data_IF_363135211264
#
_entry.id   IF_363135211264
#
_cell.length_a   1.000
_cell.length_b   1.000
_cell.length_c   1.000
_cell.angle_alpha   90.00
_cell.angle_beta   90.00
_cell.angle_gamma   90.00
#
_symmetry.space_group_name_H-M   'P 1'
#
loop_
_entity.id
_entity.type
_entity.pdbx_description
1 polymer ?
#
# COMPACT_ATOMS: atom_id res chain seq x y z
N UNK A 1 -14.25 0.85 -6.72
CA UNK A 1 -12.73 1.75 -6.29
C UNK A 1 -12.69 1.41 -5.17
N UNK A 2 -11.09 0.78 -4.73
CA UNK A 2 -11.12 -0.37 -3.49
C UNK A 2 -11.30 1.45 -2.41
N UNK A 3 -11.63 1.21 -1.18
CA UNK A 3 -11.69 2.34 -0.14
C UNK A 3 -9.86 2.43 0.31
N UNK A 4 -9.79 3.72 -0.12
CA UNK A 4 -8.24 4.53 0.21
C UNK A 4 -8.27 4.73 2.02
N UNK A 5 -9.26 4.42 2.72
CA UNK A 5 -9.37 4.46 4.25
C UNK A 5 -9.20 3.24 4.71
N UNK A 6 -8.87 3.36 6.01
CA UNK A 6 -8.22 1.74 6.87
C UNK A 6 -9.38 2.04 7.40
N UNK A 7 -10.28 0.83 7.94
CA UNK A 7 -11.21 0.67 9.03
C UNK A 7 -10.92 0.27 10.59
N UNK A 8 -9.70 -0.01 10.58
CA UNK A 8 -9.60 -0.60 11.71
C UNK A 8 -7.82 0.68 12.70
N UNK A 9 -7.47 0.92 11.83
CA UNK A 9 -6.41 1.51 11.92
C UNK A 9 -6.84 3.06 12.13
N UNK A 10 -5.99 4.08 12.95
CA UNK A 10 -6.41 5.45 13.14
C UNK A 10 -5.09 6.69 13.08
N UNK A 11 -5.46 7.46 13.47
CA UNK A 11 -4.09 8.14 14.01
C UNK A 11 -3.65 8.50 14.91
N UNK A 12 -3.87 7.68 15.80
CA UNK A 12 -3.30 7.27 17.00
C UNK A 12 -2.92 5.44 17.44
N UNK A 13 -3.10 5.10 16.13
CA UNK A 13 -2.56 3.43 16.18
C UNK A 13 -2.26 3.42 14.42
N UNK A 14 -1.50 4.12 13.85
CA UNK A 14 -1.16 3.97 12.74
C UNK A 14 -0.44 2.73 11.76
N UNK A 15 -0.95 2.89 10.60
CA UNK A 15 -0.54 1.43 9.87
C UNK A 15 1.07 1.49 9.89
N UNK A 16 1.80 0.55 10.33
CA UNK A 16 3.71 0.76 10.55
C UNK A 16 4.04 0.26 8.67
N UNK A 17 3.16 0.37 8.13
CA UNK A 17 3.58 -0.28 6.44
C UNK A 17 3.36 1.22 5.66
N UNK A 18 2.36 2.23 6.05
CA UNK A 18 2.21 3.48 5.23
C UNK A 18 3.18 4.33 5.68
N UNK A 19 3.50 4.20 7.10
CA UNK A 19 4.95 4.96 7.66
C UNK A 19 6.29 4.36 6.84
N UNK A 20 6.78 3.36 6.94
CA UNK A 20 7.65 3.41 6.04
C UNK A 20 7.73 3.39 4.39
N UNK A 21 6.58 3.04 4.01
CA UNK A 21 6.36 3.54 2.48
C UNK A 21 6.65 5.65 2.43
N UNK A 22 5.81 6.06 3.08
CA UNK A 22 5.39 7.33 3.33
C UNK A 22 6.59 7.86 3.40
N UNK A 23 7.66 7.26 4.42
CA UNK A 23 9.33 7.67 4.83
C UNK A 23 9.89 7.79 3.30
N UNK A 24 9.72 6.20 2.81
CA UNK A 24 10.97 6.30 1.75
C UNK A 24 10.50 7.41 1.04
N UNK A 25 9.25 7.40 0.43
CA UNK A 25 8.84 7.78 -0.78
C UNK A 25 9.17 9.18 -0.56
N UNK A 26 9.20 10.34 0.57
CA UNK A 26 8.82 11.39 0.82
C UNK A 26 10.66 11.85 0.35
N UNK A 27 11.36 10.75 0.89
CA UNK A 27 13.13 10.92 1.09
C UNK A 27 13.64 10.83 -0.18
N UNK A 28 12.57 9.99 -1.29
CA UNK A 28 13.44 9.40 -2.42
C UNK A 28 12.69 9.86 -3.66
N UNK A 29 11.63 10.61 -3.33
CA UNK A 29 10.74 10.49 -4.50
C UNK A 29 10.69 11.99 -4.96
N UNK A 30 11.75 13.04 -5.84
CA UNK A 30 11.32 14.34 -6.06
C UNK A 30 11.18 14.69 -7.23
N UNK A 31 9.86 15.46 -7.79
CA UNK A 31 8.76 16.02 -6.60
C UNK A 31 7.63 14.72 -5.96
N UNK A 32 7.69 14.86 -4.81
CA UNK A 32 6.51 13.87 -3.85
C UNK A 32 5.40 14.53 -3.99
N UNK A 33 4.75 14.75 -5.19
CA UNK A 33 2.91 15.33 -5.54
C UNK A 33 1.94 15.04 -5.12
N UNK A 34 2.23 13.81 -5.19
CA UNK A 34 0.39 12.82 -4.76
C UNK A 34 0.45 12.10 -3.60
N UNK A 35 1.74 11.80 -3.39
CA UNK A 35 1.39 11.43 -1.72
C UNK A 35 1.14 12.55 -0.46
N UNK A 36 2.00 13.75 -1.13
CA UNK A 36 1.70 15.31 -0.12
C UNK A 36 0.20 15.26 -0.51
N UNK A 37 -0.18 15.55 -1.45
CA UNK A 37 -1.42 15.55 -1.79
C UNK A 37 -2.49 14.81 -1.11
N UNK A 38 -2.48 13.35 -1.04
CA UNK A 38 -3.00 12.48 -0.03
C UNK A 38 -2.90 12.22 1.39
N UNK A 39 -2.14 13.11 1.81
CA UNK A 39 -1.47 13.52 3.35
C UNK A 39 -2.35 14.73 3.16
N UNK A 40 -2.33 15.66 2.92
CA UNK A 40 -3.11 16.75 3.22
C UNK A 40 -4.76 16.50 2.76
N UNK A 41 -5.05 15.34 2.37
CA UNK A 41 -6.35 15.25 2.09
C UNK A 41 -6.91 14.27 3.38
N UNK A 42 -6.17 13.57 4.03
CA UNK A 42 -5.69 12.67 5.38
C UNK A 42 -5.94 13.52 6.86
N UNK A 43 -5.43 15.11 6.29
CA UNK A 43 -5.22 15.71 7.33
C UNK A 43 -6.90 16.18 7.74
N UNK A 44 -7.49 16.90 6.55
CA UNK A 44 -9.16 17.12 6.61
C UNK A 44 -10.27 16.20 7.36
N UNK A 45 -9.44 15.16 6.13
CA UNK A 45 -10.77 13.90 6.84
C UNK A 45 -10.59 13.21 8.17
N UNK A 46 -8.92 13.30 8.92
CA UNK A 46 -9.27 13.06 10.04
C UNK A 46 -9.59 13.85 11.31
N UNK A 47 -9.50 15.24 11.05
CA UNK A 47 -10.80 15.92 11.69
C UNK A 47 -12.01 15.89 11.89
N UNK A 48 -12.61 14.96 10.81
CA UNK A 48 -13.86 15.01 11.13
C UNK A 48 -14.17 13.23 11.66
N UNK A 49 -12.92 12.26 11.54
CA UNK A 49 -12.98 11.21 12.06
C UNK A 49 -12.06 10.73 12.42
N UNK A 50 -11.24 10.17 12.81
CA UNK A 50 -9.84 9.71 13.33
C UNK A 50 -9.23 8.35 13.04
N UNK A 51 -10.19 7.71 12.00
CA UNK A 51 -9.67 6.66 11.46
C UNK A 51 -9.97 6.82 10.19
N UNK A 52 -10.54 7.61 9.41
CA UNK A 52 -10.49 8.16 8.23
C UNK A 52 -8.68 8.70 7.64
N UNK A 53 -8.07 8.10 7.91
CA UNK A 53 -6.26 7.94 7.67
C UNK A 53 -5.99 7.09 5.97
N UNK A 54 -4.84 7.26 5.66
CA UNK A 54 -4.22 7.10 4.31
C UNK A 54 -4.27 5.42 4.68
N UNK A 55 -4.68 4.45 3.63
CA UNK A 55 -4.48 3.28 4.20
C UNK A 55 -3.10 2.40 2.95
N UNK A 56 -2.76 1.50 2.90
CA UNK A 56 -1.54 1.00 2.71
C UNK A 56 -1.76 0.97 1.12
N UNK A 57 -2.83 0.75 0.87
CA UNK A 57 -3.01 0.59 -0.93
C UNK A 57 -3.34 2.22 -1.06
N UNK A 58 -3.74 2.62 -0.88
CA UNK A 58 -3.64 4.50 -1.41
C UNK A 58 -2.06 5.05 -1.10
N UNK A 59 -1.01 4.36 0.22
CA UNK A 59 0.41 4.75 -0.05
C UNK A 59 0.73 4.02 -0.73
N UNK A 60 0.57 2.83 -1.37
CA UNK A 60 1.41 2.26 -2.69
C UNK A 60 1.05 3.51 -3.84
N UNK A 61 0.02 3.15 -3.97
CA UNK A 61 -0.31 3.65 -5.20
C UNK A 61 0.42 5.37 -5.46
N UNK A 62 0.07 6.08 -4.68
CA UNK A 62 0.28 7.04 -4.30
C UNK A 62 1.97 7.51 -4.90
N UNK A 63 2.99 6.74 -3.69
CA UNK A 63 4.26 7.00 -4.14
C UNK A 63 4.91 6.23 -5.22
N UNK A 64 3.76 4.76 -5.73
CA UNK A 64 4.30 4.28 -7.24
C UNK A 64 4.32 5.41 -8.28
N UNK A 65 2.86 6.05 -8.08
CA UNK A 65 2.47 7.23 -9.01
C UNK A 65 3.53 8.40 -8.68
N UNK A 66 4.46 8.77 -7.95
CA UNK A 66 5.78 10.24 -7.60
C UNK A 66 7.03 9.40 -7.97
N UNK A 67 7.33 7.94 -8.33
CA UNK A 67 8.09 7.51 -8.43
C UNK A 67 8.48 7.43 -9.95
N UNK A 68 6.85 7.00 -10.84
CA UNK A 68 7.17 6.92 -12.26
C UNK A 68 7.38 8.32 -12.61
N UNK A 69 6.69 9.44 -12.12
CA UNK A 69 7.53 10.44 -12.48
C UNK A 69 8.71 11.25 -12.01
N UNK A 70 9.03 10.89 -11.11
CA UNK A 70 10.28 11.02 -10.40
C UNK A 70 11.29 10.32 -11.52
N UNK A 71 11.33 9.30 -11.75
CA UNK A 71 12.22 8.66 -12.87
C UNK A 71 12.09 9.13 -14.08
N UNK A 72 11.58 10.59 -14.53
CA UNK A 72 11.96 11.04 -16.03
C UNK A 72 11.50 9.52 -16.98
N UNK A 73 11.74 8.59 -17.07
CA UNK A 73 11.49 7.67 -17.66
C UNK A 73 9.82 7.60 -18.58
N UNK A 74 8.80 8.17 -18.04
CA UNK A 74 7.48 8.06 -18.83
C UNK A 74 6.74 9.93 -18.64
N UNK A 75 6.28 9.48 -19.49
CA UNK A 75 5.20 11.11 -20.00
C UNK A 75 4.04 11.22 -18.84
N UNK A 76 3.37 12.21 -18.76
CA UNK A 76 2.34 12.00 -17.87
C UNK A 76 1.57 11.16 -18.35
N UNK A 77 0.66 11.16 -19.82
CA UNK A 77 0.05 10.34 -20.94
C UNK A 77 0.16 8.75 -20.69
N UNK A 78 1.80 8.37 -20.29
CA UNK A 78 2.16 6.63 -20.70
C UNK A 78 1.85 6.62 -19.07
N UNK A 79 2.03 7.71 -17.87
CA UNK A 79 2.24 6.72 -16.45
C UNK A 79 0.27 6.77 -16.31
N UNK A 80 -0.62 7.49 -17.06
CA UNK A 80 -2.14 7.46 -16.90
C UNK A 80 -2.43 6.39 -17.81
N UNK A 81 -1.94 5.86 -18.97
CA UNK A 81 -1.79 4.62 -19.27
C UNK A 81 -1.99 3.50 -18.37
N UNK A 82 -0.74 3.05 -18.22
CA UNK A 82 -0.62 2.38 -17.35
C UNK A 82 -1.25 1.89 -15.92
N UNK A 83 -1.62 3.20 -15.57
CA UNK A 83 -3.11 3.58 -14.22
C UNK A 83 -3.95 2.97 -15.09
N UNK A 84 -4.40 2.88 -15.98
CA UNK A 84 -6.10 3.01 -16.28
C UNK A 84 -5.93 1.13 -16.84
N UNK A 85 -4.60 0.71 -17.31
CA UNK A 85 -4.49 -0.87 -17.60
C UNK A 85 -4.41 -1.50 -16.55
N UNK A 86 -4.37 -0.98 -15.16
CA UNK A 86 -4.35 -1.98 -14.22
C UNK A 86 -2.96 -2.24 -13.41
N UNK A 87 -1.89 -1.41 -13.46
CA UNK A 87 -0.55 -1.87 -13.32
C UNK A 87 -0.46 -1.80 -11.70
N UNK A 88 -1.33 -1.04 -11.00
CA UNK A 88 -1.60 -0.37 -9.19
C UNK A 88 -2.00 -2.18 -8.79
N UNK A 89 -2.90 -2.71 -9.37
CA UNK A 89 -3.23 -4.31 -9.27
C UNK A 89 -2.32 -5.51 -9.28
N UNK A 90 -1.94 -4.83 -10.36
CA UNK A 90 0.05 -6.27 -10.79
C UNK A 90 0.33 -5.95 -9.72
N UNK A 91 0.75 -5.02 -8.70
CA UNK A 91 1.70 -5.03 -7.77
C UNK A 91 0.85 -5.54 -6.51
N UNK A 92 -0.10 -5.72 -6.20
CA UNK A 92 -0.95 -6.68 -5.42
C UNK A 92 -1.08 -7.84 -5.71
N UNK A 93 -0.88 -7.91 -6.87
CA UNK A 93 -0.77 -9.72 -7.61
C UNK A 93 0.48 -10.39 -7.17
N UNK A 94 1.34 -9.15 -7.69
CA UNK A 94 2.86 -9.80 -7.25
C UNK A 94 3.44 -9.89 -6.17
N UNK A 95 3.42 -9.14 -5.26
CA UNK A 95 3.54 -9.13 -3.47
C UNK A 95 2.56 -10.33 -3.24
N UNK A 96 1.59 -10.07 -3.53
CA UNK A 96 0.66 -11.61 -2.95
C UNK A 96 1.46 -12.65 -3.52
N UNK A 97 1.59 -13.02 -4.81
CA UNK A 97 2.31 -14.55 -5.44
C UNK A 97 3.77 -14.26 -4.38
N UNK A 98 4.92 -13.47 -4.44
CA UNK A 98 5.91 -13.48 -3.76
C UNK A 98 5.71 -14.18 -2.23
N UNK A 99 4.99 -13.63 -1.40
CA UNK A 99 4.04 -14.17 0.14
C UNK A 99 4.10 -15.68 -0.63
N UNK A 100 2.91 -15.88 -1.24
CA UNK A 100 2.45 -17.52 -1.30
C UNK A 100 3.62 -18.46 -1.75
N UNK A 101 4.49 -17.52 -2.45
CA UNK A 101 5.92 -19.10 -2.85
C UNK A 101 6.84 -19.34 -1.39
N UNK A 102 7.12 -17.67 -0.92
CA UNK A 102 7.74 -17.86 0.14
C UNK A 102 7.22 -18.80 1.71
N UNK A 103 5.90 -18.53 1.70
CA UNK A 103 5.16 -19.34 2.28
C UNK A 103 5.03 -20.91 2.04
N UNK A 104 5.20 -21.09 0.61
CA UNK A 104 4.82 -23.04 0.65
C UNK A 104 6.40 -23.23 0.77
N UNK A 105 7.37 -22.73 0.43
CA UNK A 105 8.66 -22.73 0.53
C UNK A 105 9.05 -23.21 2.07
N UNK A 106 8.65 -22.32 2.90
CA UNK A 106 8.66 -22.62 4.19
C UNK A 106 8.00 -23.60 4.91
N UNK A 107 6.91 -24.07 4.88
CA UNK A 107 6.37 -25.42 4.75
C UNK A 107 6.57 -26.40 4.29
N UNK A 108 7.36 -26.16 3.46
CA UNK A 108 8.14 -27.62 2.77
C UNK A 108 9.20 -27.65 3.27
N UNK A 109 9.85 -26.67 3.63
CA UNK A 109 10.91 -26.46 4.29
C UNK A 109 11.00 -27.66 5.75
N UNK A 110 10.10 -26.52 7.01
CA UNK A 110 9.45 -27.34 7.79
C UNK A 110 8.76 -28.34 7.80
N UNK A 111 8.48 -29.18 6.83
CA UNK A 111 7.75 -30.54 6.49
C UNK A 111 6.47 -30.71 7.29
N UNK A 112 5.95 -29.15 7.30
CA UNK A 112 4.47 -29.28 7.90
C UNK A 112 3.58 -29.50 6.58
N UNK A 113 2.39 -29.38 6.98
CA UNK A 113 1.39 -29.41 6.15
C UNK A 113 0.65 -27.57 6.14
N UNK A 114 0.24 -27.56 4.69
CA UNK A 114 -0.75 -25.98 4.40
C UNK A 114 -1.37 -25.60 5.92
N UNK A 115 -0.62 -25.22 6.14
CA UNK A 115 -1.02 -23.80 7.69
C UNK A 115 -2.21 -22.96 7.52
N UNK A 116 -3.15 -23.68 8.12
CA UNK A 116 -4.65 -22.71 8.38
C UNK A 116 -4.83 -21.89 9.79
N UNK A 117 -5.22 -21.13 9.68
CA UNK A 117 -5.06 -20.34 10.92
C UNK A 117 -6.29 -20.67 11.27
N UNK A 118 -6.66 -21.08 13.07
CA UNK A 118 -8.01 -21.48 13.12
C UNK A 118 -8.82 -20.20 13.09
N UNK A 119 -10.12 -20.10 13.12
CA UNK A 119 -11.00 -19.41 12.65
C UNK A 119 -11.24 -18.70 14.21
N UNK A 120 -10.94 -18.88 15.18
CA UNK A 120 -11.23 -18.46 16.51
C UNK A 120 -9.46 -17.32 17.19
N UNK A 121 -8.87 -18.10 16.33
CA UNK A 121 -7.59 -17.22 16.61
C UNK A 121 -7.55 -16.01 15.58
N UNK A 122 -8.12 -15.66 14.76
CA UNK A 122 -7.97 -14.53 13.39
C UNK A 122 -8.33 -13.49 14.55
N UNK A 123 -7.29 -12.61 15.00
CA UNK A 123 -7.68 -11.24 15.41
C UNK A 123 -7.42 -10.30 14.38
N UNK A 124 -8.73 -10.03 13.77
CA UNK A 124 -8.91 -9.14 12.98
C UNK A 124 -8.65 -7.51 13.94
N UNK A 125 -7.42 -7.48 13.73
CA UNK A 125 -7.27 -6.09 14.48
C UNK A 125 -6.78 -4.62 13.69
#
# INVERSE_FOLDING_TARGET
>A
ALPIWHRIKSKTNPDRRVEIIKDFALKHFQPCTVLKFALGVEEVTTAKKSNLILNVDGAIACAFVDMLRSSGAFTAEEITHLIDDGCLNGLFVLARSIGLIGHYLDQKRLKQPLYRHPWDDITYM
#
